data_IF_925482888528
#
_entry.id   IF_925482888528
#
_cell.length_a   1.000
_cell.length_b   1.000
_cell.length_c   1.000
_cell.angle_alpha   90.00
_cell.angle_beta   90.00
_cell.angle_gamma   90.00
#
_symmetry.space_group_name_H-M   'P 1'
#
loop_
_entity.id
_entity.type
_entity.pdbx_description
1 polymer ?
#
# COMPACT_ATOMS: atom_id res chain seq x y z
N UNK A 1 5.69 -7.20 1.71
CA UNK A 1 4.00 -7.16 2.34
C UNK A 1 3.04 -6.19 3.02
N UNK A 2 2.77 -5.35 1.80
CA UNK A 2 1.87 -3.96 2.58
C UNK A 2 0.93 -3.83 1.66
N UNK A 3 0.31 -5.03 0.85
CA UNK A 3 -1.07 -4.32 -0.08
C UNK A 3 -2.10 -5.10 0.82
N UNK A 4 -1.76 -6.15 2.02
CA UNK A 4 -3.05 -5.91 3.10
C UNK A 4 -2.27 -5.65 3.89
N UNK A 5 -3.38 -4.54 5.13
CA UNK A 5 -3.39 -4.82 6.32
C UNK A 5 -3.46 -6.26 6.50
N UNK A 6 -2.34 -6.88 7.74
CA UNK A 6 -2.60 -8.34 7.89
C UNK A 6 -4.00 -8.70 8.50
N UNK A 7 -5.51 -8.82 7.57
CA UNK A 7 -6.58 -9.10 7.67
C UNK A 7 -6.59 -10.21 8.00
N UNK A 8 -6.09 -10.45 9.49
CA UNK A 8 -6.48 -11.59 10.99
C UNK A 8 -7.87 -10.38 11.36
N UNK A 9 -9.00 -11.31 10.64
CA UNK A 9 -10.21 -10.73 11.04
C UNK A 9 -10.47 -9.31 10.85
N UNK A 10 -11.01 -8.98 9.16
CA UNK A 10 -11.70 -7.82 8.99
C UNK A 10 -13.28 -8.68 8.79
N UNK A 11 -13.94 -8.90 9.97
CA UNK A 11 -15.00 -9.48 10.28
C UNK A 11 -16.07 -8.56 9.33
N UNK A 12 -16.39 -8.67 8.06
CA UNK A 12 -17.70 -7.79 7.24
C UNK A 12 -18.99 -8.25 8.14
N UNK A 13 -19.39 -7.57 8.37
CA UNK A 13 -20.58 -7.17 8.91
C UNK A 13 -21.73 -6.38 7.94
N UNK A 14 -22.96 -6.77 7.51
CA UNK A 14 -23.77 -6.59 5.99
C UNK A 14 -23.16 -5.27 5.43
N UNK A 15 -22.90 -5.51 3.93
CA UNK A 15 -22.18 -4.41 2.93
C UNK A 15 -23.58 -3.52 2.86
N UNK A 16 -22.70 -2.20 2.50
CA UNK A 16 -23.39 -1.41 2.45
C UNK A 16 -23.52 -0.78 0.89
N UNK A 17 -24.49 -0.53 0.37
CA UNK A 17 -24.14 -0.46 -1.71
C UNK A 17 -23.96 1.71 -1.34
N UNK A 18 -22.98 1.76 -1.99
CA UNK A 18 -22.36 2.95 -2.12
C UNK A 18 -21.68 3.53 -3.31
N UNK A 19 -22.49 4.26 -3.76
CA UNK A 19 -22.51 4.33 -5.43
C UNK A 19 -22.11 3.30 -6.40
N UNK A 20 -23.18 1.98 -6.51
CA UNK A 20 -23.59 0.93 -6.66
C UNK A 20 -22.48 -0.42 -6.76
N UNK A 21 -21.68 0.13 -5.82
CA UNK A 21 -20.92 -0.79 -5.49
C UNK A 21 -20.91 -1.49 -3.98
N UNK A 22 -20.65 -2.82 -3.26
CA UNK A 22 -20.69 -3.13 -2.17
C UNK A 22 -19.47 -2.78 -1.14
N UNK A 23 -19.83 -1.91 -0.48
CA UNK A 23 -18.51 -1.79 0.91
C UNK A 23 -18.80 -2.11 1.82
N UNK A 24 -18.01 -2.73 2.78
CA UNK A 24 -18.09 -3.11 4.06
C UNK A 24 -17.40 -2.53 5.27
N UNK A 25 -17.94 -2.26 6.23
CA UNK A 25 -17.65 -1.40 7.30
C UNK A 25 -16.14 -1.85 7.45
N UNK A 26 -14.44 -1.64 8.18
CA UNK A 26 -13.85 -1.80 8.63
C UNK A 26 -13.68 -1.87 9.61
N UNK A 27 -13.76 -3.10 10.79
CA UNK A 27 -14.19 -3.17 11.96
C UNK A 27 -12.61 -3.20 12.68
N UNK A 28 -11.26 -3.74 12.48
CA UNK A 28 -10.17 -3.40 12.91
C UNK A 28 -9.94 -2.22 13.70
N UNK A 29 -9.78 -1.92 14.83
CA UNK A 29 -9.96 -0.25 15.79
C UNK A 29 -8.32 -0.05 15.42
N UNK A 30 -7.18 -0.19 14.74
CA UNK A 30 -6.14 0.54 14.58
C UNK A 30 -6.50 0.86 13.27
N UNK A 31 -8.32 0.72 12.15
CA UNK A 31 -8.35 1.56 11.12
C UNK A 31 -9.33 1.75 11.35
N UNK A 32 -10.11 2.03 12.20
CA UNK A 32 -11.84 2.52 12.25
C UNK A 32 -12.41 3.28 11.39
N UNK A 33 -11.22 4.39 11.36
CA UNK A 33 -11.21 5.70 10.78
C UNK A 33 -10.61 5.90 9.21
N UNK A 34 -11.46 6.68 8.20
CA UNK A 34 -10.38 6.85 6.96
C UNK A 34 -9.08 7.09 7.00
N UNK A 35 -8.97 8.05 8.43
CA UNK A 35 -7.87 8.87 8.85
C UNK A 35 -7.14 8.07 9.02
N UNK A 36 -7.05 7.17 9.65
CA UNK A 36 -6.43 6.48 10.30
C UNK A 36 -5.42 5.59 9.25
N UNK A 37 -6.02 5.53 8.54
CA UNK A 37 -5.24 4.61 7.14
C UNK A 37 -4.60 5.60 6.62
N UNK A 38 -4.99 6.67 6.32
CA UNK A 38 -4.61 7.86 5.30
C UNK A 38 -3.08 8.29 6.61
N UNK A 39 -3.31 8.16 7.48
CA UNK A 39 -2.22 9.00 8.40
C UNK A 39 -1.66 7.85 8.53
N UNK A 40 -1.75 6.42 8.78
CA UNK A 40 -0.95 5.84 8.60
C UNK A 40 0.36 5.36 7.25
N UNK A 41 -0.41 5.13 5.44
CA UNK A 41 -0.09 5.03 4.71
C UNK A 41 1.00 6.45 4.29
N UNK A 42 0.76 7.53 5.08
CA UNK A 42 1.77 9.00 4.85
C UNK A 42 2.66 9.05 5.95
N UNK A 43 2.44 8.19 6.88
CA UNK A 43 4.61 7.25 7.30
C UNK A 43 4.98 6.73 6.70
N UNK A 44 4.87 6.43 5.11
CA UNK A 44 5.27 5.54 4.04
C UNK A 44 5.55 6.23 2.69
N UNK A 45 4.58 6.72 2.38
CA UNK A 45 3.98 7.42 0.42
C UNK A 45 3.61 9.09 0.74
N UNK A 46 4.15 10.14 0.47
CA UNK A 46 3.61 11.36 -0.17
C UNK A 46 2.20 11.03 -0.20
N UNK A 47 2.01 12.31 0.08
CA UNK A 47 0.78 12.57 0.45
C UNK A 47 -0.19 12.31 -0.84
N UNK A 48 -0.11 12.56 -2.10
CA UNK A 48 -0.55 12.45 -3.43
C UNK A 48 -0.61 10.84 -3.64
N UNK A 49 0.59 10.00 -3.22
CA UNK A 49 0.38 8.53 -3.55
C UNK A 49 -0.20 8.27 -2.61
N UNK A 50 -0.84 8.32 -1.24
CA UNK A 50 -1.23 7.91 -0.14
C UNK A 50 -3.29 8.47 -0.87
N UNK A 51 -3.36 9.30 -1.30
CA UNK A 51 -4.53 9.93 -1.94
C UNK A 51 -4.91 9.08 -3.31
N UNK A 52 -3.76 8.47 -4.04
CA UNK A 52 -4.09 7.32 -5.17
C UNK A 52 -4.52 5.90 -4.82
N UNK A 53 -3.79 5.53 -3.54
CA UNK A 53 -4.03 4.20 -3.13
C UNK A 53 -5.36 4.09 -2.68
N UNK A 54 -6.02 5.40 -2.03
CA UNK A 54 -7.29 5.61 -1.34
C UNK A 54 -8.35 5.28 -2.17
N UNK A 55 -8.07 6.38 -3.30
CA UNK A 55 -9.07 6.57 -4.51
C UNK A 55 -9.39 5.48 -5.28
N UNK A 56 -8.59 4.64 -5.44
CA UNK A 56 -8.80 3.30 -6.39
C UNK A 56 -10.02 2.34 -6.15
N UNK A 57 -10.84 2.75 -5.30
CA UNK A 57 -12.17 1.82 -4.94
C UNK A 57 -12.33 0.86 -4.25
N UNK A 58 -10.83 0.61 -3.79
CA UNK A 58 -10.86 -0.42 -2.61
C UNK A 58 -11.09 0.19 -1.61
N UNK A 59 -10.59 1.21 -1.01
CA UNK A 59 -11.24 1.66 0.42
C UNK A 59 -12.41 3.22 0.25
N UNK A 60 -13.39 3.66 0.92
CA UNK A 60 -14.23 4.53 0.79
C UNK A 60 -14.43 5.26 2.34
N UNK A 61 -14.26 6.64 2.07
CA UNK A 61 -14.90 6.98 3.33
C UNK A 61 -16.36 7.67 3.51
N UNK A 62 -16.50 7.17 4.51
CA UNK A 62 -18.43 7.01 4.73
C UNK A 62 -18.48 7.79 5.74
N UNK A 63 -18.65 9.13 5.69
CA UNK A 63 -18.91 10.09 7.24
C UNK A 63 -17.87 9.67 8.42
N UNK A 64 -17.10 9.95 7.86
CA UNK A 64 -15.11 10.04 8.59
C UNK A 64 -14.34 8.40 8.94
N UNK A 65 -15.51 6.98 8.15
CA UNK A 65 -15.61 5.98 8.49
C UNK A 65 -15.13 5.03 7.68
N UNK A 66 -13.92 4.17 7.94
CA UNK A 66 -13.48 3.38 6.60
C UNK A 66 -14.39 1.99 6.22
N UNK A 67 -14.53 2.03 4.96
CA UNK A 67 -15.09 1.22 4.31
C UNK A 67 -14.27 0.56 3.11
N UNK A 68 -14.27 -0.73 3.26
CA UNK A 68 -13.26 -1.62 2.16
C UNK A 68 -14.52 -2.44 1.04
N UNK A 69 -13.62 -2.26 -0.03
CA UNK A 69 -14.51 -3.18 -1.04
C UNK A 69 -13.68 -4.38 -1.70
N UNK A 70 -14.25 -5.65 -1.36
CA UNK A 70 -13.00 -6.77 -1.55
C UNK A 70 -13.31 -7.49 -2.99
N UNK A 71 -14.15 -7.25 -3.49
CA UNK A 71 -14.33 -7.48 -4.94
C UNK A 71 -13.17 -6.95 -5.89
N UNK A 72 -12.86 -5.58 -5.46
CA UNK A 72 -11.88 -5.03 -6.22
C UNK A 72 -10.21 -5.69 -5.55
N UNK A 73 -10.53 -5.63 -4.42
CA UNK A 73 -9.42 -6.33 -3.92
C UNK A 73 -9.00 -8.21 -4.46
N UNK A 74 -9.82 -8.24 -4.44
CA UNK A 74 -9.70 -10.07 -4.93
C UNK A 74 -9.71 -9.61 -6.25
N UNK A 75 -9.81 -9.11 -7.57
CA UNK A 75 -9.53 -8.69 -8.73
C UNK A 75 -8.07 -8.20 -8.69
N UNK A 76 -7.45 -7.10 -7.34
CA UNK A 76 -5.97 -7.11 -7.99
C UNK A 76 -4.74 -8.39 -7.54
N UNK A 77 -4.74 -8.76 -8.94
CA UNK A 77 -3.46 -10.02 -8.75
C UNK A 77 -2.43 -10.09 -8.35
N UNK A 78 -2.19 -9.17 -7.38
CA UNK A 78 -0.92 -9.13 -6.76
C UNK A 78 -0.32 -10.01 -6.10
N UNK A 79 -0.50 -11.61 -6.50
CA UNK A 79 0.38 -12.28 -6.22
C UNK A 79 1.77 -12.10 -6.22
N UNK A 80 2.57 -11.28 -5.06
CA UNK A 80 4.21 -11.14 -5.66
C UNK A 80 4.99 -12.01 -4.66
N UNK A 81 5.71 -13.00 -5.51
CA UNK A 81 6.70 -13.81 -4.64
C UNK A 81 7.64 -13.12 -4.59
N UNK A 82 8.13 -12.25 -3.87
CA UNK A 82 9.38 -11.50 -3.75
C UNK A 82 9.74 -12.20 -2.30
N UNK A 83 10.84 -12.23 -2.32
CA UNK A 83 11.77 -12.82 -1.36
C UNK A 83 12.10 -11.62 -0.33
N UNK A 84 11.56 -11.22 0.59
CA UNK A 84 11.98 -10.09 1.77
C UNK A 84 12.59 -10.10 2.80
N UNK A 85 13.20 -11.34 3.20
CA UNK A 85 14.03 -11.76 3.70
C UNK A 85 15.28 -11.75 3.17
N UNK A 86 15.62 -11.56 2.10
CA UNK A 86 17.30 -11.53 1.58
C UNK A 86 17.52 -10.37 0.27
N UNK A 87 16.89 -9.32 0.79
CA UNK A 87 16.98 -7.69 -0.29
C UNK A 87 18.51 -7.07 -0.13
N UNK A 88 18.95 -6.84 -0.96
CA UNK A 88 19.77 -5.45 -0.91
C UNK A 88 19.10 -4.09 -1.46
N UNK A 89 19.67 -2.83 -0.87
CA UNK A 89 19.33 -1.58 -1.55
C UNK A 89 20.35 -0.88 -1.36
N UNK A 90 19.83 0.15 -2.54
CA UNK A 90 21.27 1.41 -2.86
C UNK A 90 20.25 2.68 -2.78
N UNK A 91 20.82 3.53 -2.46
CA UNK A 91 19.85 5.24 -2.28
C UNK A 91 20.90 6.15 -3.44
N UNK A 92 20.80 6.56 -4.24
CA UNK A 92 21.08 7.37 -5.08
C UNK A 92 20.86 9.05 -4.83
N UNK A 93 21.28 9.90 -4.01
CA UNK A 93 20.79 11.17 -3.97
C UNK A 93 20.74 11.99 -5.60
N UNK A 94 19.64 12.72 -5.82
CA UNK A 94 19.64 13.24 -6.82
C UNK A 94 19.39 14.53 -6.38
N UNK A 95 19.03 15.24 -5.51
CA UNK A 95 19.21 16.55 -4.81
C UNK A 95 18.33 16.86 -2.83
N UNK A 96 18.96 17.46 -2.43
CA UNK A 96 18.55 17.86 -0.88
C UNK A 96 17.15 16.95 -0.69
N UNK A 97 15.95 17.35 -1.72
CA UNK A 97 14.65 16.79 -1.84
C UNK A 97 14.51 15.43 -2.21
N UNK A 98 15.29 14.90 -2.95
CA UNK A 98 15.20 13.54 -4.48
C UNK A 98 16.07 12.76 -3.90
N UNK A 99 15.59 11.41 -3.90
CA UNK A 99 16.51 10.63 -4.11
C UNK A 99 15.57 9.36 -5.02
N UNK A 100 16.49 8.54 -5.44
CA UNK A 100 16.17 7.17 -5.84
C UNK A 100 16.40 5.89 -5.36
N UNK A 101 15.20 5.15 -5.24
CA UNK A 101 15.59 3.60 -3.96
C UNK A 101 15.68 2.33 -5.12
N UNK A 102 16.91 1.86 -5.43
CA UNK A 102 17.14 0.89 -5.63
C UNK A 102 16.67 -0.71 -4.65
N UNK A 103 16.15 -1.50 -4.91
CA UNK A 103 16.21 -2.77 -4.14
C UNK A 103 16.45 -3.87 -5.37
N UNK A 104 16.99 -4.47 -5.03
CA UNK A 104 17.76 -5.41 -5.18
C UNK A 104 17.36 -7.02 -4.73
N UNK A 105 16.00 -7.76 -5.36
CA UNK A 105 15.52 -8.83 -4.54
C UNK A 105 15.59 -9.82 -5.35
N UNK A 106 15.09 -11.02 -4.78
CA UNK A 106 14.95 -12.25 -5.56
C UNK A 106 13.58 -12.72 -5.40
N UNK A 107 12.78 -12.91 -7.14
CA UNK A 107 12.07 -14.43 -6.82
C UNK A 107 11.92 -14.81 -6.11
N UNK A 108 10.60 -15.49 -4.75
CA UNK A 108 10.65 -16.46 -4.12
C UNK A 108 9.71 -17.81 -5.18
N UNK A 109 10.16 -18.00 -6.27
CA UNK A 109 9.74 -19.27 -7.11
C UNK A 109 11.36 -20.11 -7.13
N UNK A 110 10.66 -20.99 -6.39
CA UNK A 110 11.44 -22.43 -6.14
C UNK A 110 12.23 -23.16 -7.40
N UNK A 111 11.21 -22.82 -8.56
CA UNK A 111 12.13 -23.37 -9.67
C UNK A 111 12.40 -22.74 -10.56
N UNK A 112 12.49 -21.55 -10.33
CA UNK A 112 13.12 -20.10 -11.45
C UNK A 112 13.17 -19.12 -10.65
N UNK A 113 14.91 -19.43 -9.89
CA UNK A 113 15.26 -17.95 -9.09
C UNK A 113 15.53 -17.19 -10.04
N UNK A 114 15.16 -15.67 -9.72
CA UNK A 114 15.01 -14.72 -10.89
C UNK A 114 15.56 -13.33 -9.96
N UNK A 115 17.09 -12.96 -10.29
CA UNK A 115 17.26 -11.69 -9.93
C UNK A 115 15.91 -10.21 -10.36
N UNK A 116 15.50 -9.67 -9.35
CA UNK A 116 14.55 -8.43 -9.68
C UNK A 116 15.32 -7.29 -8.91
N UNK A 117 15.63 -6.06 -10.26
CA UNK A 117 15.70 -5.26 -9.72
C UNK A 117 14.63 -4.33 -9.61
N UNK A 118 13.98 -3.63 -8.56
CA UNK A 118 12.87 -2.51 -8.22
C UNK A 118 13.57 -1.45 -8.05
N UNK A 119 13.08 -0.12 -8.45
CA UNK A 119 13.44 1.13 -8.50
C UNK A 119 11.97 2.03 -7.85
N UNK A 120 11.99 3.09 -6.68
CA UNK A 120 10.95 3.94 -6.78
C UNK A 120 11.71 5.50 -6.87
N UNK A 121 11.18 6.39 -6.31
CA UNK A 121 11.58 7.38 -5.92
C UNK A 121 11.23 7.98 -4.47
N UNK A 122 12.16 8.76 -4.12
CA UNK A 122 12.12 9.11 -2.72
C UNK A 122 11.74 10.41 -2.75
N UNK A 123 10.99 11.36 -1.93
CA UNK A 123 10.90 12.56 -1.58
C UNK A 123 10.86 13.07 -0.04
N UNK A 124 11.32 14.13 0.05
CA UNK A 124 11.17 14.81 1.46
C UNK A 124 10.38 15.49 1.73
N UNK A 125 9.43 15.27 2.30
CA UNK A 125 8.25 15.97 2.50
C UNK A 125 8.02 16.27 4.01
N UNK A 126 8.13 17.01 4.81
CA UNK A 126 7.88 17.98 6.00
C UNK A 126 9.21 17.09 6.95
N UNK A 127 10.18 17.44 5.95
CA UNK A 127 11.50 17.04 6.53
C UNK A 127 12.01 14.61 7.02
N UNK A 128 10.88 14.57 5.99
CA UNK A 128 11.05 13.00 6.03
C UNK A 128 10.68 12.43 4.86
N UNK A 129 11.69 11.36 4.45
CA UNK A 129 12.04 10.98 3.42
C UNK A 129 10.56 9.52 3.39
N UNK A 130 9.77 9.60 1.93
CA UNK A 130 8.52 9.02 1.83
C UNK A 130 8.71 8.88 0.41
N UNK A 131 8.14 7.79 -0.04
CA UNK A 131 7.87 6.96 -1.32
C UNK A 131 7.40 7.65 -2.18
N UNK A 132 7.68 8.26 -3.48
CA UNK A 132 6.91 8.82 -4.31
C UNK A 132 5.82 7.74 -5.39
N UNK A 133 5.75 6.29 -4.75
CA UNK A 133 5.18 5.35 -5.60
C UNK A 133 5.52 3.94 -5.22
N UNK A 134 4.72 3.04 -5.38
CA UNK A 134 4.41 1.47 -4.87
C UNK A 134 5.88 1.15 -5.24
N UNK A 135 6.55 -0.38 -4.38
CA UNK A 135 7.74 -0.61 -4.65
C UNK A 135 7.07 -2.12 -5.34
N UNK A 136 6.82 -2.83 -6.70
CA UNK A 136 6.35 -3.73 -7.51
C UNK A 136 7.11 -4.93 -7.51
#
# INVERSE_FOLDING_TARGET
>A
FIYCISFRHIHFKHGNTIDKETYYPVIDPGFAEYEDLFTYLGKTYTTETVEKLLGNGMYKDVSGRLYGNPRVMDRSRYQYTIDWSNYGFEVVLESDIRAKLIIYNNEDDPARPKHINTSTELVKENGKWVLSGMIY
#
